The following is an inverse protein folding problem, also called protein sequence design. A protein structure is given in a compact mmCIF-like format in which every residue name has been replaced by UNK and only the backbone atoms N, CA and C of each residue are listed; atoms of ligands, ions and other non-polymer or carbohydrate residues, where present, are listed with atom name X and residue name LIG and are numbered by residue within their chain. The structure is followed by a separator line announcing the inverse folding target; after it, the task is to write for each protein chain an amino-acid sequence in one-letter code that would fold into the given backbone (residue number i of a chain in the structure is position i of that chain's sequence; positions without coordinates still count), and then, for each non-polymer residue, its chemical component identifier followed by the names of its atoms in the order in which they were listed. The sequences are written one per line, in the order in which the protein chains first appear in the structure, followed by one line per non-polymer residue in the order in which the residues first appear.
data_IF_954198427381
#
_entry.id   IF_954198427381
#
_cell.length_a   1.000
_cell.length_b   1.000
_cell.length_c   1.000
_cell.angle_alpha   90.00
_cell.angle_beta   90.00
_cell.angle_gamma   90.00
#
_symmetry.space_group_name_H-M   'P 1'
#
loop_
_entity.id
_entity.type
_entity.pdbx_description
1 polymer ?
#
# COMPACT_ATOMS: atom_id res chain seq x y z
N UNK A 1 17.65 50.68 51.93
CA UNK A 1 18.94 50.50 52.49
C UNK A 1 20.03 51.34 51.39
N UNK A 2 20.27 52.68 51.78
CA UNK A 2 20.85 53.75 50.71
C UNK A 2 22.41 53.69 50.65
N UNK A 3 22.72 53.58 49.61
CA UNK A 3 24.50 53.05 49.87
C UNK A 3 25.18 54.84 49.84
N UNK A 4 26.21 55.31 50.39
CA UNK A 4 27.31 56.48 50.65
C UNK A 4 27.90 56.61 49.16
N UNK A 5 27.62 57.97 49.12
CA UNK A 5 28.60 58.70 47.86
C UNK A 5 30.25 58.53 48.28
N UNK A 6 30.59 58.67 47.01
CA UNK A 6 32.58 58.76 47.09
C UNK A 6 32.77 60.27 47.28
N UNK A 7 33.47 60.65 48.20
CA UNK A 7 34.32 61.98 48.47
C UNK A 7 35.28 62.14 47.64
N UNK A 8 35.50 63.59 47.01
CA UNK A 8 36.65 63.64 46.16
C UNK A 8 37.47 63.81 47.36
N UNK A 9 38.78 63.22 46.80
CA UNK A 9 40.27 63.70 47.91
C UNK A 9 40.81 64.45 46.75
N UNK A 10 41.00 66.36 47.50
CA UNK A 10 41.83 67.12 47.57
C UNK A 10 43.48 67.07 47.73
N UNK A 11 44.15 67.31 47.00
CA UNK A 11 45.75 67.72 46.72
C UNK A 11 46.55 67.01 46.26
N UNK A 12 47.76 67.82 45.26
CA UNK A 12 48.33 67.07 44.03
C UNK A 12 49.61 67.17 44.78
N UNK A 13 50.32 66.54 45.99
CA UNK A 13 51.67 66.83 46.09
C UNK A 13 52.24 65.25 46.56
N UNK A 14 51.95 64.12 46.31
CA UNK A 14 52.52 63.12 46.53
C UNK A 14 52.83 61.86 45.83
N UNK A 15 53.75 62.46 44.72
CA UNK A 15 53.58 61.64 43.61
C UNK A 15 55.76 60.94 43.90
N UNK A 16 56.09 59.82 43.93
CA UNK A 16 57.62 59.53 44.91
C UNK A 16 58.39 60.31 43.16
N UNK A 17 59.29 60.78 43.87
CA UNK A 17 60.02 61.37 42.35
C UNK A 17 61.11 60.19 41.71
N UNK A 18 60.64 59.66 40.39
CA UNK A 18 61.55 58.54 39.57
C UNK A 18 62.75 59.10 39.42
N UNK A 19 63.88 58.75 39.96
CA UNK A 19 65.41 59.25 39.86
C UNK A 19 65.83 59.39 38.29
N UNK A 20 66.20 59.88 38.15
CA UNK A 20 67.20 60.27 36.61
C UNK A 20 68.01 58.81 35.94
N UNK A 21 67.47 58.10 35.20
CA UNK A 21 67.75 56.84 35.18
C UNK A 21 67.33 55.98 34.36
N UNK A 22 65.80 56.05 34.63
CA UNK A 22 64.40 55.67 33.92
C UNK A 22 64.71 56.01 32.78
N UNK A 23 65.30 55.31 31.37
CA UNK A 23 64.80 55.83 30.02
C UNK A 23 63.50 55.34 29.97
N UNK A 24 62.97 56.70 28.82
CA UNK A 24 61.63 56.50 28.70
C UNK A 24 61.73 55.71 27.48
N UNK A 25 61.29 53.98 28.13
CA UNK A 25 61.02 53.55 26.80
C UNK A 25 60.09 53.98 25.77
N UNK A 26 60.56 54.85 24.96
CA UNK A 26 59.25 55.62 23.94
C UNK A 26 58.91 54.16 23.54
N UNK A 27 57.07 54.30 23.74
CA UNK A 27 57.27 52.90 23.26
C UNK A 27 57.00 53.35 21.76
N UNK A 28 57.94 53.44 20.49
CA UNK A 28 57.49 52.93 19.08
C UNK A 28 57.37 52.28 18.38
N UNK A 29 56.21 51.73 18.36
CA UNK A 29 55.65 50.88 17.73
C UNK A 29 56.35 50.64 16.11
N UNK A 30 57.06 49.68 15.82
CA UNK A 30 57.48 49.62 14.80
C UNK A 30 56.14 49.70 13.71
N UNK A 31 56.15 50.63 12.74
CA UNK A 31 54.96 50.60 11.39
C UNK A 31 54.19 49.30 11.05
N UNK A 32 55.10 47.98 11.28
CA UNK A 32 54.86 46.38 11.27
C UNK A 32 54.03 45.68 12.93
N UNK A 33 54.54 46.11 13.66
CA UNK A 33 53.88 45.72 14.88
C UNK A 33 52.66 45.36 15.16
N UNK A 34 51.91 46.41 15.21
CA UNK A 34 50.37 46.37 15.35
C UNK A 34 49.82 45.08 14.20
N UNK A 35 50.24 45.42 12.81
CA UNK A 35 50.01 44.49 11.83
C UNK A 35 49.93 43.36 12.06
N UNK A 36 51.14 42.57 12.54
CA UNK A 36 51.36 41.52 12.81
C UNK A 36 50.65 40.92 14.34
N UNK A 37 50.06 41.90 15.06
CA UNK A 37 49.00 41.51 16.17
C UNK A 37 47.77 41.36 15.91
N UNK A 38 47.74 42.09 14.65
CA UNK A 38 46.18 41.78 14.21
C UNK A 38 45.74 40.88 13.33
N UNK A 39 46.69 40.46 12.65
CA UNK A 39 47.10 39.53 11.55
C UNK A 39 46.90 38.17 12.74
N UNK A 40 48.06 38.21 13.49
CA UNK A 40 48.07 36.90 14.67
C UNK A 40 46.53 36.66 15.67
N UNK A 41 45.87 37.74 15.62
CA UNK A 41 44.55 37.68 16.08
C UNK A 41 43.44 37.42 15.35
N UNK A 42 43.41 37.73 14.20
CA UNK A 42 42.62 37.14 12.94
C UNK A 42 43.01 35.68 12.67
N UNK A 43 43.89 35.49 12.85
CA UNK A 43 44.20 33.71 12.45
C UNK A 43 43.55 33.29 13.69
N UNK A 44 44.17 33.46 14.69
CA UNK A 44 43.59 32.50 16.30
C UNK A 44 41.65 32.62 16.05
N UNK A 45 41.30 33.98 15.32
CA UNK A 45 39.91 34.25 15.55
C UNK A 45 39.50 33.23 14.75
N UNK A 46 40.14 33.04 13.32
CA UNK A 46 39.59 32.12 11.90
C UNK A 46 39.67 30.57 12.40
N UNK A 47 40.84 30.29 13.19
CA UNK A 47 41.07 28.93 13.48
C UNK A 47 40.01 28.45 14.87
N UNK A 48 39.29 29.03 15.40
CA UNK A 48 38.59 28.88 16.86
C UNK A 48 36.87 28.74 15.75
N UNK A 49 37.00 29.78 15.15
CA UNK A 49 35.36 29.96 14.40
C UNK A 49 35.24 29.19 12.82
N UNK A 50 36.46 28.28 12.28
CA UNK A 50 36.39 27.43 11.34
C UNK A 50 35.77 26.08 11.45
N UNK A 51 36.02 25.71 12.63
CA UNK A 51 34.92 24.16 13.15
C UNK A 51 33.45 24.41 13.02
N UNK A 52 33.40 25.94 13.95
CA UNK A 52 31.94 25.69 14.25
C UNK A 52 31.07 26.04 12.97
N UNK A 53 31.83 27.05 12.38
CA UNK A 53 30.95 27.89 11.12
C UNK A 53 31.18 27.24 9.98
N UNK A 54 32.61 26.70 10.00
CA UNK A 54 33.09 26.19 8.61
C UNK A 54 32.56 24.64 8.45
N UNK A 55 33.66 23.44 8.70
CA UNK A 55 33.35 22.76 8.54
C UNK A 55 32.09 21.19 9.13
N UNK A 56 32.08 21.86 10.31
CA UNK A 56 31.13 21.47 11.48
C UNK A 56 29.84 22.00 10.95
N UNK A 57 29.44 23.00 11.02
CA UNK A 57 28.58 24.37 10.29
C UNK A 57 27.37 23.51 9.14
N UNK A 58 28.62 23.19 7.92
CA UNK A 58 28.40 22.56 6.59
C UNK A 58 27.88 21.48 6.75
N UNK A 59 28.32 20.43 7.34
CA UNK A 59 28.13 19.54 8.18
C UNK A 59 26.49 18.69 8.82
N UNK A 60 26.27 19.59 9.76
CA UNK A 60 25.21 19.82 10.64
C UNK A 60 23.95 20.56 9.72
N UNK A 61 24.71 21.25 8.76
CA UNK A 61 23.28 21.98 8.25
C UNK A 61 22.63 20.99 6.96
N UNK A 62 24.06 20.39 6.06
CA UNK A 62 23.92 19.12 5.15
C UNK A 62 23.16 17.96 6.07
N UNK A 63 23.15 17.96 7.02
CA UNK A 63 22.62 16.81 7.96
C UNK A 63 21.36 17.18 8.19
N UNK A 64 20.91 18.28 8.67
CA UNK A 64 19.68 19.28 8.68
C UNK A 64 18.96 19.03 7.33
N UNK A 65 19.62 19.85 6.29
CA UNK A 65 18.75 19.65 5.16
C UNK A 65 18.24 18.11 4.61
N UNK A 66 19.29 17.13 4.92
CA UNK A 66 19.16 15.39 4.10
C UNK A 66 17.57 15.34 5.37
N UNK A 67 17.68 15.91 6.33
CA UNK A 67 16.48 15.13 6.97
C UNK A 67 15.12 15.84 6.93
N UNK A 68 15.38 17.39 6.61
CA UNK A 68 14.52 18.34 6.23
C UNK A 68 13.70 17.89 5.04
N UNK A 69 14.45 17.56 4.11
CA UNK A 69 13.95 17.17 2.33
C UNK A 69 13.19 15.60 2.67
N UNK A 70 13.99 15.07 3.68
CA UNK A 70 12.95 13.66 3.83
C UNK A 70 11.93 13.81 4.23
N UNK A 71 11.41 15.13 5.64
CA UNK A 71 10.38 15.01 5.89
C UNK A 71 9.32 15.82 5.19
N UNK A 72 10.11 16.60 4.14
CA UNK A 72 8.97 17.17 3.27
C UNK A 72 8.47 16.61 2.18
N UNK A 73 8.93 15.39 1.63
CA UNK A 73 9.12 14.57 0.76
C UNK A 73 7.83 13.03 1.46
N UNK A 74 7.85 13.21 2.63
CA UNK A 74 6.76 12.35 3.70
C UNK A 74 5.64 13.23 3.54
N UNK A 75 5.70 13.78 3.85
CA UNK A 75 4.36 15.17 3.82
C UNK A 75 3.68 15.14 2.14
N UNK A 76 5.14 15.31 1.17
CA UNK A 76 4.10 15.88 -0.14
C UNK A 76 3.52 14.10 -0.29
N UNK A 77 4.12 13.36 0.33
CA UNK A 77 3.76 11.63 -0.40
C UNK A 77 2.05 11.94 0.40
N UNK A 78 2.15 11.77 1.66
CA UNK A 78 0.90 11.77 2.43
C UNK A 78 -0.31 12.25 2.24
N UNK A 79 0.11 13.35 0.91
CA UNK A 79 -1.29 14.37 0.54
C UNK A 79 -1.31 13.88 -0.63
N UNK A 80 -0.71 13.24 -1.42
CA UNK A 80 -0.54 12.98 -2.85
C UNK A 80 -2.54 12.59 -3.47
N UNK A 81 -3.02 12.30 -2.59
CA UNK A 81 -4.66 12.18 -2.95
C UNK A 81 -5.16 13.10 -2.90
N UNK A 82 -5.13 13.96 -1.90
CA UNK A 82 -5.24 15.52 -1.75
C UNK A 82 -5.59 16.59 -2.52
N UNK A 83 -3.89 16.17 -2.79
CA UNK A 83 -3.21 16.98 -4.56
C UNK A 83 -4.30 16.62 -5.62
N UNK A 84 -4.39 15.47 -6.17
CA UNK A 84 -5.43 14.98 -6.91
C UNK A 84 -6.21 15.55 -6.90
N UNK A 85 -7.20 15.94 -5.68
CA UNK A 85 -8.81 15.91 -5.95
C UNK A 85 -8.67 17.47 -5.73
N UNK A 86 -7.53 18.24 -5.21
CA UNK A 86 -7.70 19.95 -5.71
C UNK A 86 -7.26 20.15 -7.01
N UNK A 87 -6.72 19.38 -7.81
CA UNK A 87 -6.51 20.08 -8.90
C UNK A 87 -7.53 19.76 -10.06
N UNK A 88 -7.21 20.64 -11.32
CA UNK A 88 -8.26 20.63 -12.15
C UNK A 88 -8.44 19.16 -12.64
N UNK A 89 -9.42 18.54 -13.28
CA UNK A 89 -9.77 16.95 -13.78
C UNK A 89 -8.94 17.06 -14.85
N UNK A 90 -8.31 15.81 -15.04
CA UNK A 90 -7.63 15.34 -16.19
C UNK A 90 -8.32 15.10 -17.28
N UNK A 91 -7.86 15.06 -18.68
CA UNK A 91 -8.96 14.31 -19.16
C UNK A 91 -9.79 13.06 -18.84
N UNK A 92 -11.20 12.88 -19.34
CA UNK A 92 -12.04 11.62 -19.28
C UNK A 92 -11.29 10.26 -20.04
N UNK A 93 -11.32 8.94 -18.95
CA UNK A 93 -10.84 8.11 -19.16
C UNK A 93 -11.59 7.70 -20.75
N UNK A 94 -10.89 6.35 -21.15
CA UNK A 94 -11.41 6.01 -22.37
C UNK A 94 -12.32 4.87 -22.05
N UNK A 95 -13.50 4.49 -22.78
CA UNK A 95 -14.43 3.87 -22.25
C UNK A 95 -14.51 2.49 -22.38
N UNK A 96 -14.29 1.94 -23.20
CA UNK A 96 -14.21 0.33 -23.63
C UNK A 96 -12.95 -0.31 -22.53
N UNK A 97 -11.82 0.28 -22.60
CA UNK A 97 -10.54 -0.03 -21.78
C UNK A 97 -10.67 0.32 -20.11
N UNK A 98 -11.71 1.27 -20.13
CA UNK A 98 -12.27 1.13 -18.78
C UNK A 98 -12.97 1.03 -17.97
N UNK A 99 -14.15 0.13 -19.10
CA UNK A 99 -15.09 -0.73 -18.88
C UNK A 99 -14.81 -2.10 -18.54
N UNK A 100 -13.74 -2.73 -19.27
CA UNK A 100 -12.94 -3.56 -19.51
C UNK A 100 -12.20 -4.16 -18.37
N UNK A 101 -11.57 -2.89 -17.63
CA UNK A 101 -10.98 -2.74 -16.12
C UNK A 101 -11.96 -2.82 -15.13
N UNK A 102 -12.80 -2.09 -15.38
CA UNK A 102 -14.40 -2.48 -14.17
C UNK A 102 -14.14 -3.95 -14.09
N UNK A 103 -14.44 -4.64 -14.92
CA UNK A 103 -15.39 -6.11 -15.06
C UNK A 103 -14.53 -6.47 -14.43
N UNK A 104 -13.15 -6.91 -15.02
CA UNK A 104 -11.60 -7.38 -14.32
C UNK A 104 -11.56 -7.21 -12.96
N UNK A 105 -11.51 -5.89 -12.39
CA UNK A 105 -11.68 -5.54 -11.17
C UNK A 105 -12.88 -5.81 -10.31
N UNK A 106 -13.80 -6.16 -11.02
CA UNK A 106 -15.10 -6.98 -10.35
C UNK A 106 -14.91 -8.45 -9.52
N UNK A 107 -14.02 -8.97 -10.83
CA UNK A 107 -13.90 -10.47 -10.49
C UNK A 107 -12.60 -10.60 -9.40
N UNK A 108 -11.49 -10.27 -9.47
CA UNK A 108 -10.03 -10.10 -8.70
C UNK A 108 -9.84 -9.23 -7.99
N UNK A 109 -10.43 -8.44 -8.04
CA UNK A 109 -9.92 -6.84 -7.12
C UNK A 109 -10.75 -6.68 -5.94
N UNK A 110 -11.71 -6.78 -6.01
CA UNK A 110 -13.06 -6.29 -5.09
C UNK A 110 -13.22 -7.60 -4.34
N UNK A 111 -13.26 -8.18 -4.28
CA UNK A 111 -12.33 -9.39 -2.96
C UNK A 111 -12.06 -9.02 -1.83
N UNK A 112 -11.10 -8.60 -2.37
CA UNK A 112 -10.12 -7.63 -1.50
C UNK A 112 -10.00 -6.39 -0.77
N UNK A 113 -10.41 -5.27 -1.81
CA UNK A 113 -10.69 -4.08 -1.98
C UNK A 113 -12.01 -3.58 -2.14
N UNK A 114 -12.82 -4.61 -1.85
CA UNK A 114 -14.21 -3.90 -2.22
C UNK A 114 -14.87 -4.07 -3.46
N UNK A 115 -15.83 -3.88 -3.55
CA UNK A 115 -16.87 -3.88 -4.83
C UNK A 115 -16.38 -2.20 -5.24
N UNK A 116 -16.72 -1.07 -4.55
CA UNK A 116 -15.86 -0.01 -5.16
C UNK A 116 -14.63 0.80 -4.45
N UNK A 117 -14.06 -0.52 -4.62
CA UNK A 117 -12.33 -0.16 -3.92
C UNK A 117 -12.51 0.49 -2.94
N UNK A 118 -12.93 1.03 -2.01
CA UNK A 118 -13.03 1.27 -0.58
C UNK A 118 -12.45 0.50 0.32
N UNK A 119 -11.84 -0.54 0.01
CA UNK A 119 -10.91 -1.23 0.87
C UNK A 119 -12.20 -2.40 1.91
N UNK A 120 -11.18 -3.23 2.09
CA UNK A 120 -12.29 -4.23 3.49
C UNK A 120 -11.11 -4.26 4.52
N UNK A 121 -12.09 -4.41 5.37
CA UNK A 121 -11.45 -4.19 7.11
C UNK A 121 -10.36 -6.05 7.00
N UNK A 122 -9.43 -5.69 7.34
CA UNK A 122 -8.30 -7.06 7.60
C UNK A 122 -7.95 -7.77 6.09
N UNK A 123 -8.21 -6.99 4.83
CA UNK A 123 -8.13 -7.76 3.66
C UNK A 123 -7.83 -6.70 2.76
N UNK A 124 -7.86 -5.58 2.10
CA UNK A 124 -7.16 -4.69 0.99
C UNK A 124 -7.68 -3.55 1.60
N UNK A 125 -6.69 -2.54 1.47
CA UNK A 125 -6.99 -1.11 1.59
C UNK A 125 -7.67 -0.04 0.24
N UNK A 126 -7.94 0.58 1.14
CA UNK A 126 -8.53 1.70 -0.29
C UNK A 126 -7.80 1.75 -0.88
N UNK A 127 -8.48 2.30 -1.94
CA UNK A 127 -7.83 2.52 -3.88
C UNK A 127 -8.92 3.50 -3.99
N UNK A 128 -9.95 4.03 -3.52
CA UNK A 128 -10.11 5.35 -3.59
C UNK A 128 -9.31 6.48 -3.44
N UNK A 129 -9.34 6.67 -1.83
CA UNK A 129 -8.35 7.53 -0.99
C UNK A 129 -7.35 6.82 -0.27
N UNK A 130 -6.24 7.44 -1.85
CA UNK A 130 -5.31 6.24 -1.32
C UNK A 130 -4.10 7.13 -1.85
N UNK A 131 -3.38 7.63 -1.11
CA UNK A 131 -2.00 8.86 -1.13
C UNK A 131 -0.81 7.52 -1.87
N UNK A 132 -0.86 6.45 -1.74
CA UNK A 132 -0.14 5.07 -2.85
C UNK A 132 -0.71 5.31 -4.01
N UNK A 133 -1.68 4.96 -4.75
CA UNK A 133 -2.11 5.30 -5.44
C UNK A 133 -1.71 6.39 -5.92
N UNK A 134 -2.26 7.67 -5.53
CA UNK A 134 -2.22 8.78 -6.41
C UNK A 134 -0.93 9.29 -6.56
N UNK A 135 -0.05 8.71 -5.80
CA UNK A 135 1.49 9.29 -5.92
C UNK A 135 2.28 8.40 -7.15
N UNK A 136 1.56 7.36 -7.55
CA UNK A 136 2.49 6.60 -8.42
C UNK A 136 1.42 6.87 -10.35
N UNK A 137 2.93 6.64 -11.00
CA UNK A 137 2.40 6.54 -12.23
C UNK A 137 1.86 5.61 -12.67
N UNK A 138 1.03 5.40 -13.73
CA UNK A 138 0.18 4.17 -14.25
C UNK A 138 0.85 2.96 -14.77
N UNK A 139 2.37 3.66 -15.33
CA UNK A 139 3.48 2.08 -15.23
C UNK A 139 3.79 1.75 -13.82
N UNK A 140 4.53 2.82 -13.13
CA UNK A 140 3.83 2.27 -11.25
C UNK A 140 3.39 1.52 -11.08
N UNK A 141 2.32 1.47 -11.00
CA UNK A 141 0.98 1.04 -10.99
C UNK A 141 0.67 -0.56 -11.04
N UNK A 142 1.29 -0.24 -12.61
CA UNK A 142 0.86 -1.81 -13.67
C UNK A 142 2.09 -2.15 -12.86
N UNK A 143 3.40 -2.07 -12.88
CA UNK A 143 4.25 -2.77 -12.52
C UNK A 143 3.95 -3.44 -10.84
N UNK A 144 3.49 -2.88 -9.96
CA UNK A 144 2.74 -3.27 -8.42
C UNK A 144 2.22 -3.85 -8.81
N UNK A 145 1.40 -4.04 -9.54
CA UNK A 145 0.18 -5.34 -9.70
C UNK A 145 0.88 -6.38 -9.94
N UNK A 146 1.34 -6.36 -11.26
CA UNK A 146 2.37 -7.51 -11.67
C UNK A 146 3.17 -8.20 -10.68
N UNK A 147 3.70 -7.42 -9.68
CA UNK A 147 4.63 -8.22 -9.33
C UNK A 147 4.21 -8.40 -7.30
N UNK A 148 2.96 -7.81 -6.90
CA UNK A 148 2.17 -7.80 -5.80
C UNK A 148 3.13 -7.58 -4.99
N UNK A 149 2.64 -7.71 -3.43
CA UNK A 149 3.18 -7.73 -2.02
C UNK A 149 3.07 -8.94 -1.76
N UNK A 150 4.06 -10.37 -2.16
CA UNK A 150 3.51 -11.88 -1.85
C UNK A 150 4.20 -11.96 -0.63
N UNK A 151 4.88 -11.44 0.03
CA UNK A 151 5.69 -11.56 1.93
C UNK A 151 4.99 -10.76 2.35
N UNK A 152 3.94 -9.72 2.90
CA UNK A 152 3.24 -8.61 2.87
C UNK A 152 2.76 -9.54 4.36
N UNK A 153 2.43 -8.64 5.28
CA UNK A 153 2.19 -9.18 6.58
C UNK A 153 0.74 -7.88 7.17
N UNK A 154 -0.12 -7.93 7.32
CA UNK A 154 -0.32 -9.36 7.97
C UNK A 154 -0.94 -9.89 6.81
N UNK A 155 -1.28 -9.30 5.55
CA UNK A 155 -1.98 -10.12 4.64
C UNK A 155 -1.08 -9.73 3.21
N UNK A 156 -0.83 -11.20 2.34
CA UNK A 156 -0.39 -10.83 1.22
C UNK A 156 -1.23 -10.41 0.24
N UNK A 157 -0.72 -9.23 -1.29
CA UNK A 157 -1.05 -9.34 -2.30
C UNK A 157 -0.52 -9.65 -3.31
N UNK A 158 -1.43 -11.10 -3.87
CA UNK A 158 -0.62 -11.82 -4.64
C UNK A 158 -0.31 -11.39 -5.88
N UNK A 159 0.78 -11.91 -7.11
CA UNK A 159 1.29 -11.28 -8.13
C UNK A 159 0.21 -10.92 -9.27
N UNK A 160 -0.20 -10.21 -9.93
CA UNK A 160 -1.02 -10.20 -10.80
C UNK A 160 -2.72 -10.68 -10.48
N UNK A 161 -3.21 -10.25 -8.76
CA UNK A 161 -4.01 -10.53 -8.35
C UNK A 161 -4.33 -11.99 -8.07
N UNK A 162 -3.22 -13.14 -7.43
CA UNK A 162 -3.43 -14.23 -7.72
C UNK A 162 -3.76 -14.85 -9.36
N UNK A 163 -3.67 -14.19 -10.49
CA UNK A 163 -4.26 -14.82 -11.98
C UNK A 163 -3.06 -14.55 -12.94
N UNK A 164 -2.33 -15.59 -13.05
CA UNK A 164 -1.64 -15.75 -14.08
C UNK A 164 -1.67 -15.55 -15.36
N UNK A 165 -3.20 -15.73 -15.75
CA UNK A 165 -3.57 -15.53 -17.11
C UNK A 165 -3.97 -13.91 -17.53
N UNK A 166 -4.13 -13.57 -16.23
CA UNK A 166 -4.20 -11.91 -16.91
C UNK A 166 -3.19 -11.67 -17.41
N UNK A 167 -3.24 -10.62 -18.87
CA UNK A 167 -2.24 -9.75 -19.77
C UNK A 167 -1.92 -8.54 -19.06
N UNK A 168 -0.87 -8.19 -19.95
CA UNK A 168 -0.59 -6.82 -19.53
C UNK A 168 -1.79 -5.70 -20.10
N UNK A 169 -2.16 -6.10 -21.05
CA UNK A 169 -3.54 -5.24 -21.36
C UNK A 169 -4.45 -5.08 -20.16
N UNK A 170 -4.77 -6.70 -20.04
CA UNK A 170 -5.46 -6.36 -18.75
C UNK A 170 -5.45 -5.85 -17.62
N UNK A 171 -4.10 -5.73 -16.97
CA UNK A 171 -3.61 -5.03 -16.07
C UNK A 171 -3.67 -3.61 -16.21
N UNK A 172 -3.18 -3.10 -17.22
CA UNK A 172 -3.43 -1.91 -17.99
C UNK A 172 -5.19 -0.84 -18.06
N UNK A 173 -5.96 -2.19 -18.24
CA UNK A 173 -7.03 -1.75 -18.50
C UNK A 173 -7.89 -1.44 -16.66
N UNK A 174 -7.14 -1.92 -15.53
CA UNK A 174 -7.53 -2.37 -14.19
C UNK A 174 -6.95 -1.25 -14.06
N UNK A 175 -5.42 -0.63 -14.20
CA UNK A 175 -5.34 0.78 -13.90
C UNK A 175 -6.43 1.93 -13.88
N UNK A 176 -6.72 2.06 -15.67
CA UNK A 176 -7.40 2.60 -15.55
C UNK A 176 -8.72 3.38 -14.62
N UNK A 177 -8.98 1.57 -14.14
CA UNK A 177 -10.35 1.27 -13.91
C UNK A 177 -10.55 2.27 -12.63
N UNK A 178 -9.38 1.75 -11.76
CA UNK A 178 -8.70 2.46 -10.48
C UNK A 178 -8.54 4.03 -10.44
N UNK A 179 -7.95 4.39 -11.56
CA UNK A 179 -7.81 5.89 -11.86
C UNK A 179 -9.39 6.98 -11.96
N UNK A 180 -10.03 5.62 -12.45
CA UNK A 180 -11.21 6.62 -12.37
C UNK A 180 -12.02 6.25 -10.83
N UNK A 181 -11.79 5.25 -9.67
CA UNK A 181 -11.93 5.13 -8.67
C UNK A 181 -11.59 6.48 -7.84
N UNK A 182 -10.53 6.87 -8.13
CA UNK A 182 -9.73 7.62 -7.77
C UNK A 182 -10.68 9.02 -7.60
N UNK A 183 -10.58 9.26 -9.37
CA UNK A 183 -10.98 10.70 -9.65
C UNK A 183 -12.36 10.62 -10.45
N UNK A 184 -13.56 10.30 -9.87
CA UNK A 184 -14.66 9.89 -10.81
C UNK A 184 -15.07 11.03 -11.70
N UNK A 185 -14.83 12.34 -11.52
CA UNK A 185 -14.76 13.38 -12.44
C UNK A 185 -14.32 12.71 -13.92
N UNK A 186 -13.53 12.19 -13.86
CA UNK A 186 -12.50 11.26 -14.94
C UNK A 186 -13.22 10.15 -15.56
N UNK A 187 -14.39 9.13 -14.68
CA UNK A 187 -14.76 7.97 -14.98
C UNK A 187 -15.77 8.83 -15.69
N UNK A 188 -15.83 8.39 -17.08
CA UNK A 188 -17.81 8.09 -18.19
C UNK A 188 -18.16 7.17 -17.58
N UNK A 189 -19.49 7.73 -18.42
CA UNK A 189 -20.35 6.24 -17.95
C UNK A 189 -19.96 5.09 -18.81
N UNK A 190 -20.40 4.33 -18.17
CA UNK A 190 -19.87 2.94 -18.70
C UNK A 190 -21.14 2.13 -18.80
N UNK A 191 -20.80 0.64 -19.69
CA UNK A 191 -21.82 0.46 -20.71
C UNK A 191 -21.98 -0.84 -19.18
N UNK A 192 -23.15 -1.41 -19.21
CA UNK A 192 -23.32 -2.74 -18.33
C UNK A 192 -22.38 -3.12 -18.26
N UNK A 193 -21.97 -4.36 -17.24
CA UNK A 193 -20.90 -5.38 -17.01
C UNK A 193 -21.24 -6.59 -18.38
N UNK A 194 -20.39 -6.28 -19.54
CA UNK A 194 -20.16 -7.57 -20.32
C UNK A 194 -20.63 -8.91 -19.09
N UNK A 195 -21.29 -10.16 -19.40
CA UNK A 195 -21.68 -11.17 -19.11
C UNK A 195 -20.35 -11.49 -18.70
N UNK A 196 -20.02 -12.49 -17.97
CA UNK A 196 -18.24 -12.41 -18.10
C UNK A 196 -18.69 -13.81 -19.16
N UNK A 197 -17.50 -13.80 -19.97
CA UNK A 197 -17.34 -15.12 -21.17
C UNK A 197 -17.84 -16.43 -20.14
N UNK A 198 -18.19 -17.36 -21.24
CA UNK A 198 -18.37 -18.51 -20.13
C UNK A 198 -17.54 -19.08 -20.70
N UNK A 199 -17.70 -20.57 -19.75
CA UNK A 199 -16.66 -21.13 -19.58
C UNK A 199 -16.03 -22.12 -21.05
N UNK A 200 -14.09 -21.88 -20.52
CA UNK A 200 -13.46 -22.20 -21.93
C UNK A 200 -13.80 -23.82 -22.45
N UNK A 201 -13.03 -23.95 -23.18
CA UNK A 201 -13.11 -25.22 -23.87
C UNK A 201 -12.57 -26.27 -22.77
N UNK A 202 -11.36 -26.06 -22.45
CA UNK A 202 -10.58 -26.70 -21.95
C UNK A 202 -11.30 -27.04 -20.48
N UNK A 203 -12.38 -26.24 -19.82
CA UNK A 203 -12.75 -26.18 -18.59
C UNK A 203 -14.56 -26.93 -18.82
N UNK A 204 -15.00 -26.73 -19.58
CA UNK A 204 -16.15 -27.71 -20.46
C UNK A 204 -15.53 -29.36 -20.64
N UNK A 205 -14.53 -29.30 -21.08
CA UNK A 205 -13.69 -30.83 -21.49
C UNK A 205 -13.68 -31.79 -19.79
N UNK A 206 -13.24 -30.89 -19.07
CA UNK A 206 -12.86 -31.03 -17.51
C UNK A 206 -13.97 -31.61 -16.86
N UNK A 207 -15.36 -30.85 -17.14
CA UNK A 207 -16.55 -30.84 -16.14
C UNK A 207 -16.85 -32.01 -16.83
N UNK A 208 -17.16 -32.35 -17.98
CA UNK A 208 -17.75 -33.58 -18.70
C UNK A 208 -16.78 -34.70 -18.24
N UNK A 209 -16.06 -34.66 -18.20
CA UNK A 209 -15.20 -35.82 -17.26
C UNK A 209 -15.27 -36.03 -15.67
N UNK A 210 -15.48 -34.96 -15.17
CA UNK A 210 -15.81 -35.10 -13.64
C UNK A 210 -17.41 -35.82 -13.27
N UNK A 211 -18.08 -35.17 -14.10
CA UNK A 211 -19.97 -35.17 -14.33
C UNK A 211 -19.88 -36.65 -15.06
N UNK A 212 -18.79 -37.44 -15.15
CA UNK A 212 -19.06 -39.10 -15.63
C UNK A 212 -19.81 -38.97 -16.79
N UNK A 213 -19.67 -38.25 -17.86
CA UNK A 213 -20.72 -37.92 -18.83
C UNK A 213 -22.06 -36.95 -19.17
N UNK A 214 -22.51 -37.06 -17.59
CA UNK A 214 -23.88 -36.49 -17.69
C UNK A 214 -23.70 -34.83 -17.79
N UNK A 215 -23.94 -34.62 -19.36
CA UNK A 215 -23.91 -33.45 -19.79
C UNK A 215 -24.96 -32.28 -18.82
N UNK A 216 -25.69 -32.54 -18.46
CA UNK A 216 -26.23 -31.30 -17.58
C UNK A 216 -25.59 -30.59 -16.33
N UNK A 217 -25.31 -31.59 -15.51
CA UNK A 217 -23.86 -31.79 -14.57
C UNK A 217 -22.75 -30.89 -15.16
N UNK A 218 -22.39 -31.40 -16.04
CA UNK A 218 -21.26 -30.97 -16.88
C UNK A 218 -20.96 -29.52 -16.69
N UNK A 219 -22.52 -29.05 -17.07
CA UNK A 219 -22.90 -27.40 -17.51
C UNK A 219 -22.50 -26.83 -16.58
N UNK A 220 -22.88 -27.47 -15.46
CA UNK A 220 -23.08 -26.66 -14.19
C UNK A 220 -21.66 -26.79 -13.49
N UNK A 221 -20.98 -27.71 -13.51
CA UNK A 221 -19.62 -27.86 -13.11
C UNK A 221 -18.60 -26.69 -14.33
N UNK A 222 -18.69 -26.77 -15.38
CA UNK A 222 -18.15 -25.88 -15.97
C UNK A 222 -18.40 -24.31 -15.55
N UNK A 223 -19.59 -23.78 -15.44
CA UNK A 223 -19.88 -22.31 -14.92
C UNK A 223 -19.45 -22.67 -13.53
N UNK A 224 -19.13 -23.59 -12.76
CA UNK A 224 -18.87 -22.98 -11.38
C UNK A 224 -17.75 -22.96 -11.19
N UNK A 225 -16.68 -24.11 -12.15
CA UNK A 225 -15.44 -23.97 -12.33
C UNK A 225 -14.81 -22.08 -12.63
N UNK A 226 -15.44 -21.77 -13.51
CA UNK A 226 -15.16 -20.62 -13.98
C UNK A 226 -15.37 -19.14 -13.07
N UNK A 227 -16.48 -19.41 -12.42
CA UNK A 227 -16.97 -18.69 -11.58
C UNK A 227 -16.12 -18.80 -10.53
N UNK A 228 -15.30 -20.11 -9.97
CA UNK A 228 -14.57 -20.08 -8.74
C UNK A 228 -13.15 -19.39 -8.86
N UNK A 229 -12.82 -19.81 -10.07
CA UNK A 229 -11.67 -18.93 -11.17
C UNK A 229 -11.56 -17.26 -11.38
N UNK A 230 -12.69 -16.89 -11.34
CA UNK A 230 -13.20 -15.62 -11.01
C UNK A 230 -13.08 -14.76 -9.56
N UNK A 231 -13.32 -15.46 -8.70
CA UNK A 231 -13.87 -15.21 -7.39
C UNK A 231 -13.04 -15.47 -6.10
N UNK A 232 -12.51 -16.88 -6.29
CA UNK A 232 -12.30 -18.12 -5.20
C UNK A 232 -10.72 -18.05 -5.24
N UNK A 233 -9.96 -18.36 -6.24
CA UNK A 233 -8.82 -18.85 -6.55
C UNK A 233 -7.97 -17.82 -5.48
N UNK A 234 -8.16 -16.38 -5.67
CA UNK A 234 -7.29 -15.49 -5.10
C UNK A 234 -6.57 -15.89 -3.61
N UNK A 235 -7.71 -16.29 -2.79
CA UNK A 235 -7.79 -16.77 -1.62
C UNK A 235 -7.59 -18.57 -1.61
N UNK A 236 -8.12 -19.64 -2.24
CA UNK A 236 -8.15 -20.79 -1.88
C UNK A 236 -7.13 -21.56 -3.17
N UNK A 237 -6.20 -20.69 -3.65
CA UNK A 237 -5.67 -21.50 -4.76
C UNK A 237 -6.20 -21.95 -5.93
N UNK A 238 -6.03 -22.15 -7.29
CA UNK A 238 -6.32 -22.62 -8.42
C UNK A 238 -6.91 -23.64 -8.53
N UNK A 239 -6.74 -24.54 -7.89
CA UNK A 239 -7.35 -26.04 -7.57
C UNK A 239 -8.13 -26.41 -6.18
N UNK A 240 -8.43 -25.08 -5.52
CA UNK A 240 -8.79 -25.00 -3.83
C UNK A 240 -7.44 -25.75 -2.96
N UNK A 241 -6.31 -25.47 -3.18
CA UNK A 241 -5.42 -26.66 -2.19
C UNK A 241 -4.93 -25.39 -1.09
N UNK A 242 -5.31 -23.93 -1.14
CA UNK A 242 -5.18 -23.20 -0.26
C UNK A 242 -3.88 -22.21 -0.61
N UNK A 243 -4.13 -21.25 -0.15
CA UNK A 243 -2.93 -20.30 -0.28
C UNK A 243 -2.46 -19.63 1.32
N UNK A 244 -1.26 -20.08 1.29
CA UNK A 244 -0.44 -20.17 3.02
C UNK A 244 -0.43 -18.51 3.23
N UNK A 245 -0.87 -18.26 4.42
CA UNK A 245 -1.53 -17.00 5.31
C UNK A 245 -2.63 -15.96 5.17
N UNK A 246 -3.66 -17.04 4.03
CA UNK A 246 -4.55 -15.95 3.23
C UNK A 246 -5.95 -17.77 3.10
N UNK A 247 -6.34 -18.11 2.45
CA UNK A 247 -7.54 -18.98 2.28
C UNK A 247 -6.64 -20.56 2.92
N UNK A 248 -7.79 -21.00 3.53
CA UNK A 248 -7.67 -22.73 3.75
C UNK A 248 -7.51 -23.71 2.28
N UNK A 249 -6.96 -24.49 2.16
CA UNK A 249 -7.39 -25.74 1.26
C UNK A 249 -8.93 -26.09 1.22
N UNK A 250 -9.54 -25.87 -0.36
CA UNK A 250 -11.06 -26.33 -0.52
C UNK A 250 -11.00 -28.01 -0.50
N UNK A 251 -9.63 -28.01 -1.62
CA UNK A 251 -9.37 -29.87 -2.19
C UNK A 251 -9.24 -31.03 -1.13
N UNK A 252 -9.80 -31.73 -1.04
CA UNK A 252 -10.24 -32.60 0.45
C UNK A 252 -10.38 -32.25 1.64
N UNK A 253 -11.19 -31.34 1.99
CA UNK A 253 -11.13 -30.68 3.16
C UNK A 253 -12.22 -30.99 3.92
N UNK A 254 -12.08 -31.57 4.66
CA UNK A 254 -13.33 -32.46 5.75
C UNK A 254 -14.75 -31.36 6.05
N UNK A 255 -14.21 -29.78 6.15
CA UNK A 255 -15.59 -29.17 6.57
C UNK A 255 -16.01 -28.93 5.36
N UNK A 256 -15.56 -29.04 4.05
CA UNK A 256 -16.54 -28.83 2.74
C UNK A 256 -16.91 -30.01 2.45
N UNK A 257 -16.24 -31.43 2.82
CA UNK A 257 -17.08 -32.82 2.57
C UNK A 257 -18.41 -33.13 3.55
N UNK A 258 -18.45 -32.61 4.60
CA UNK A 258 -19.18 -32.88 5.59
C UNK A 258 -20.26 -31.71 5.72
N UNK A 259 -20.21 -31.00 4.41
CA UNK A 259 -21.42 -30.01 4.25
C UNK A 259 -22.25 -30.19 2.82
N UNK A 260 -23.84 -30.41 3.14
CA UNK A 260 -24.35 -30.50 2.06
C UNK A 260 -24.69 -29.67 1.51
N UNK A 261 -25.17 -29.32 0.20
CA UNK A 261 -25.55 -28.20 -0.53
C UNK A 261 -25.96 -26.83 -0.40
N UNK A 262 -27.25 -27.46 0.60
CA UNK A 262 -27.66 -26.31 1.52
C UNK A 262 -26.82 -25.57 2.44
N UNK A 263 -26.04 -26.33 2.96
CA UNK A 263 -25.09 -26.24 4.42
C UNK A 263 -24.08 -25.02 3.40
N UNK A 264 -23.47 -25.68 2.51
CA UNK A 264 -22.25 -24.96 2.27
C UNK A 264 -22.89 -23.63 1.15
N UNK A 265 -23.94 -23.69 0.42
CA UNK A 265 -24.65 -22.31 0.28
C UNK A 265 -24.91 -21.82 0.96
N UNK A 266 -25.53 -21.74 2.37
CA UNK A 266 -25.73 -20.81 3.29
C UNK A 266 -24.46 -20.40 3.57
N UNK A 267 -23.17 -21.25 3.67
CA UNK A 267 -21.83 -20.80 4.35
C UNK A 267 -21.40 -19.59 3.50
N UNK A 268 -21.28 -20.02 1.99
CA UNK A 268 -20.72 -19.07 1.07
C UNK A 268 -21.26 -18.10 1.07
N UNK A 269 -23.09 -17.98 1.11
CA UNK A 269 -23.40 -16.76 1.18
C UNK A 269 -23.02 -15.57 2.53
N UNK A 270 -23.34 -16.02 3.48
CA UNK A 270 -22.64 -15.43 4.56
C UNK A 270 -20.88 -15.33 4.61
N UNK A 271 -20.48 -15.77 4.50
CA UNK A 271 -18.76 -16.17 5.29
C UNK A 271 -18.49 -16.41 6.06
N UNK A 272 -17.42 -15.97 6.98
CA UNK A 272 -17.09 -16.00 8.21
C UNK A 272 -15.99 -15.13 8.29
N UNK A 273 -16.66 -14.48 9.55
CA UNK A 273 -15.71 -13.05 9.81
C UNK A 273 -14.47 -13.69 10.88
N UNK A 274 -13.48 -12.12 10.92
CA UNK A 274 -12.09 -12.67 10.90
C UNK A 274 -12.04 -12.99 12.79
N UNK A 275 -13.11 -12.45 13.68
CA UNK A 275 -13.39 -12.92 15.08
C UNK A 275 -14.23 -14.49 15.43
N UNK A 276 -15.08 -14.74 14.27
CA UNK A 276 -15.58 -16.20 14.48
C UNK A 276 -14.86 -17.01 15.31
N UNK A 277 -15.12 -17.65 16.47
CA UNK A 277 -14.38 -18.68 17.35
C UNK A 277 -14.07 -19.78 16.09
N UNK A 278 -14.86 -20.01 15.00
CA UNK A 278 -14.54 -21.27 14.17
C UNK A 278 -13.25 -20.31 12.93
N UNK A 279 -12.75 -19.96 13.25
CA UNK A 279 -11.72 -18.79 12.85
C UNK A 279 -10.46 -19.10 12.65
N UNK A 280 -9.87 -20.32 12.58
CA UNK A 280 -8.41 -20.58 12.83
C UNK A 280 -7.57 -19.64 12.10
N UNK A 281 -7.89 -18.92 11.27
CA UNK A 281 -6.86 -18.28 10.41
C UNK A 281 -6.92 -17.13 10.58
N UNK A 282 -7.58 -15.95 11.46
CA UNK A 282 -8.02 -14.66 11.64
C UNK A 282 -8.21 -13.99 10.30
N UNK A 283 -8.44 -14.70 9.12
CA UNK A 283 -8.82 -13.64 8.10
C UNK A 283 -10.21 -14.05 7.74
N UNK A 284 -10.80 -12.73 7.19
CA UNK A 284 -12.34 -12.76 6.79
C UNK A 284 -12.11 -13.65 5.26
N UNK A 285 -13.30 -14.56 5.35
CA UNK A 285 -14.03 -14.77 4.36
C UNK A 285 -15.13 -14.37 4.12
N UNK A 286 -15.22 -13.11 3.05
CA UNK A 286 -16.46 -12.60 2.94
C UNK A 286 -17.45 -13.24 2.65
N UNK A 287 -18.98 -12.77 2.80
CA UNK A 287 -19.70 -12.95 1.96
C UNK A 287 -19.97 -13.24 0.37
N UNK A 288 -20.14 -14.14 -0.08
CA UNK A 288 -20.14 -14.49 -1.56
C UNK A 288 -18.63 -14.45 -2.17
N UNK A 289 -17.70 -14.97 -1.09
CA UNK A 289 -15.79 -14.30 -1.76
C UNK A 289 -15.82 -13.14 -1.89
N UNK A 290 -16.89 -12.38 -1.30
CA UNK A 290 -16.31 -10.77 -1.63
C UNK A 290 -17.19 -9.89 -2.80
N UNK A 291 -17.88 -11.03 -3.89
CA UNK A 291 -18.19 -10.98 -5.13
C UNK A 291 -20.10 -10.74 -4.77
N UNK A 292 -20.46 -9.45 -4.10
CA UNK A 292 -21.76 -9.37 -4.45
C UNK A 292 -23.11 -9.43 -5.17
N UNK A 293 -22.17 -9.44 -6.47
CA UNK A 293 -23.13 -9.54 -7.79
C UNK A 293 -23.14 -11.21 -8.21
N UNK A 294 -22.37 -12.11 -7.72
CA UNK A 294 -22.87 -13.55 -7.46
C UNK A 294 -24.54 -14.26 -7.32
N UNK A 295 -25.32 -14.37 -8.21
CA UNK A 295 -26.50 -15.29 -8.24
C UNK A 295 -26.56 -16.38 -6.64
N UNK A 296 -27.80 -16.60 -6.54
CA UNK A 296 -27.75 -18.28 -6.50
C UNK A 296 -27.40 -19.19 -6.79
N UNK A 297 -27.69 -18.99 -7.94
CA UNK A 297 -27.29 -19.85 -9.33
C UNK A 297 -25.97 -20.07 -9.13
N UNK A 298 -25.41 -19.04 -9.56
CA UNK A 298 -24.16 -18.74 -9.69
C UNK A 298 -23.23 -19.87 -8.30
N UNK A 299 -24.17 -19.63 -7.39
CA UNK A 299 -22.73 -20.24 -5.86
C UNK A 299 -23.12 -21.86 -6.12
N UNK A 300 -24.52 -22.18 -6.43
CA UNK A 300 -24.72 -23.71 -6.73
C UNK A 300 -23.82 -23.86 -7.73
N UNK A 301 -23.78 -23.51 -9.39
CA UNK A 301 -22.53 -24.03 -10.01
C UNK A 301 -21.39 -23.67 -9.17
N UNK A 302 -20.81 -23.12 -8.36
CA UNK A 302 -19.80 -23.05 -7.95
C UNK A 302 -19.83 -24.32 -6.97
N UNK A 303 -20.53 -24.85 -6.20
CA UNK A 303 -21.05 -25.64 -5.39
C UNK A 303 -20.59 -26.94 -6.00
N UNK A 304 -21.48 -27.06 -7.16
CA UNK A 304 -21.29 -28.30 -8.08
C UNK A 304 -19.62 -28.76 -8.47
N UNK A 305 -18.70 -27.33 -8.89
CA UNK A 305 -17.35 -27.34 -9.40
C UNK A 305 -16.30 -27.69 -8.32
N UNK A 306 -17.24 -27.19 -6.92
CA UNK A 306 -16.35 -27.58 -5.25
C UNK A 306 -16.50 -29.79 -5.17
N UNK A 307 -17.79 -29.97 -5.61
CA UNK A 307 -17.94 -31.67 -4.99
C UNK A 307 -16.82 -31.60 -5.76
N UNK A 308 -16.54 -31.78 -7.33
CA UNK A 308 -15.27 -32.40 -7.74
C UNK A 308 -13.99 -32.56 -7.14
N UNK A 309 -13.72 -31.35 -6.06
CA UNK A 309 -12.80 -31.14 -6.10
C UNK A 309 -12.08 -32.04 -4.42
N UNK A 310 -13.58 -33.10 -3.88
CA UNK A 310 -13.50 -33.62 -3.04
C UNK A 310 -13.15 -34.97 -3.64
N UNK A 311 -12.76 -35.55 -2.21
CA UNK A 311 -12.27 -37.39 -2.55
C UNK A 311 -14.29 -38.41 -2.87
N UNK A 312 -13.68 -39.08 -3.98
CA UNK A 312 -15.31 -39.41 -4.12
C UNK A 312 -15.17 -40.92 -3.11
N UNK A 313 -16.14 -40.86 -2.61
CA UNK A 313 -16.48 -41.60 -1.54
C UNK A 313 -17.47 -40.80 0.20
N UNK A 314 -17.16 -39.61 -0.37
CA UNK A 314 -17.74 -39.01 1.26
C UNK A 314 -19.52 -38.23 0.31
N UNK A 315 -19.87 -38.84 -0.17
CA UNK A 315 -21.37 -38.06 -0.02
C UNK A 315 -22.05 -38.46 1.26
N UNK A 316 -22.16 -37.41 1.71
CA UNK A 316 -23.43 -37.37 3.15
C UNK A 316 -24.35 -38.52 3.16
N UNK A 317 -24.09 -38.94 3.92
CA UNK A 317 -25.56 -40.08 4.45
C UNK A 317 -26.69 -39.45 4.48
N UNK A 318 -27.47 -39.11 3.82
CA UNK A 318 -28.59 -38.89 4.09
C UNK A 318 -29.02 -39.27 5.11
N UNK A 319 -29.21 -39.11 6.13
CA UNK A 319 -30.15 -39.28 7.64
C UNK A 319 -31.32 -38.90 7.60
N UNK A 320 -32.57 -39.43 7.00
CA UNK A 320 -33.96 -38.98 7.55
C UNK A 320 -34.39 -38.59 8.50
#
# INVERSE_FOLDING_TARGET
MQTPSPSNPTSPTDRPILGPGATEQTWRPTVGSGARECLGALGVAVLVMAPIFGAGGWRVYGDWRVRHDARVAIIEAALAYERLVAAPPAAMLPVEPTAHGRDLFATVCAACHGASGTGITGLGKSLVESDFVARQSDDELHGFIIEGRPFAEPLPMPPRAGRDDLTDDDLRAIVLYVRGLQDPRRLPELPAMAASAGPTDAQKAAAMEAAGGDSELAEYIASGDRLFHSTCVACHGRGGEGVAGNGKALKGNAFVASLDDDGLFKFITKGRGPTDAANTTGIQMPPKGGNPALSEDDILDIIAYLRTLQPSGQSASAGH
#
